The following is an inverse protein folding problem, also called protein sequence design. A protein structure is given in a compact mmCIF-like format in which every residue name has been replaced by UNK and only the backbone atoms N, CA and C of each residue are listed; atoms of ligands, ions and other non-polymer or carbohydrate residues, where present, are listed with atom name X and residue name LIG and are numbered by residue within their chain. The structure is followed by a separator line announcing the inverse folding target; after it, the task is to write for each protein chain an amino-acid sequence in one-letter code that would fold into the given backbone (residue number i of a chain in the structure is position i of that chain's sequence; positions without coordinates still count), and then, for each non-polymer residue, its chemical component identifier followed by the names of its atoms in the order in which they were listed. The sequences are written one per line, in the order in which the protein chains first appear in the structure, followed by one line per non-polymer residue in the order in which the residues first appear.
data_IF_320571922966
#
_entry.id   IF_320571922966
#
_cell.length_a   1.000
_cell.length_b   1.000
_cell.length_c   1.000
_cell.angle_alpha   90.00
_cell.angle_beta   90.00
_cell.angle_gamma   90.00
#
_symmetry.space_group_name_H-M   'P 1'
#
loop_
_entity.id
_entity.type
_entity.pdbx_description
1 polymer ?
#
# COMPACT_ATOMS: atom_id res chain seq x y z
N UNK A 1 -1.30 0.05 -22.15
CA UNK A 1 -1.11 0.50 -20.34
C UNK A 1 -1.59 -0.57 -19.49
N UNK A 2 -1.09 -1.38 -18.90
CA UNK A 2 -0.80 -2.29 -17.89
C UNK A 2 -1.03 -2.00 -16.37
N UNK A 3 -1.95 -2.05 -15.59
CA UNK A 3 -1.71 -1.24 -14.41
C UNK A 3 -1.46 -2.33 -12.94
N UNK A 4 -0.22 -2.06 -12.66
CA UNK A 4 0.12 -3.12 -10.88
C UNK A 4 -0.02 -2.62 -9.61
N UNK A 5 -0.39 -2.89 -9.00
CA UNK A 5 -0.85 -2.55 -7.63
C UNK A 5 -0.23 -3.43 -6.73
N UNK A 6 0.95 -2.97 -6.11
CA UNK A 6 1.51 -3.47 -5.28
C UNK A 6 1.35 -3.04 -3.58
N UNK A 7 0.09 -4.08 -2.94
CA UNK A 7 -0.65 -3.60 -1.57
C UNK A 7 0.44 -4.89 -0.73
N UNK A 8 -0.42 -4.11 0.20
CA UNK A 8 0.41 -5.30 2.06
C UNK A 8 0.46 -4.04 3.20
N UNK A 9 0.32 -4.44 4.35
CA UNK A 9 0.75 -4.30 5.63
C UNK A 9 1.37 -2.94 5.37
N UNK A 10 1.49 -1.84 6.79
CA UNK A 10 2.48 -1.38 6.80
C UNK A 10 4.26 -1.91 6.96
N UNK A 11 5.36 -1.93 6.61
CA UNK A 11 6.31 -2.50 6.93
C UNK A 11 6.89 -3.68 5.97
N UNK A 12 5.66 -3.92 4.88
CA UNK A 12 5.90 -5.45 4.02
C UNK A 12 7.01 -5.08 3.01
N UNK A 13 7.71 -3.70 2.66
CA UNK A 13 9.07 -3.32 1.86
C UNK A 13 8.25 -2.82 0.73
N UNK A 14 6.85 -2.37 0.68
CA UNK A 14 6.03 -2.08 -0.49
C UNK A 14 6.73 -1.31 -1.62
N UNK A 15 7.66 -0.57 -1.39
CA UNK A 15 8.41 0.89 -1.72
C UNK A 15 10.13 0.05 -2.53
N UNK A 16 10.54 -0.32 -2.38
CA UNK A 16 11.13 -1.32 -1.91
C UNK A 16 11.47 -2.53 -3.42
N UNK A 17 10.56 -3.41 -3.23
CA UNK A 17 9.62 -3.71 -4.34
C UNK A 17 9.09 -3.66 -5.45
N UNK A 18 8.42 -2.13 -5.38
CA UNK A 18 8.23 -1.86 -6.62
C UNK A 18 8.89 -1.03 -7.50
N UNK A 19 10.56 -0.45 -6.66
CA UNK A 19 11.95 -0.14 -7.43
C UNK A 19 12.55 -1.27 -7.31
N UNK A 20 12.89 -2.41 -7.07
CA UNK A 20 13.36 -3.55 -8.00
C UNK A 20 12.57 -4.24 -8.59
N UNK A 21 11.31 -4.25 -9.70
CA UNK A 21 10.88 -4.73 -10.56
C UNK A 21 10.39 -3.68 -11.57
N UNK A 22 10.60 -2.55 -11.44
CA UNK A 22 10.70 -1.25 -12.55
C UNK A 22 11.53 -1.24 -13.08
N UNK A 23 11.54 -1.26 -14.51
CA UNK A 23 12.26 -1.31 -15.50
C UNK A 23 11.77 0.34 -16.10
N UNK A 24 11.00 0.54 -16.62
CA UNK A 24 10.12 1.61 -17.37
C UNK A 24 8.87 1.98 -16.86
N UNK A 25 8.45 1.45 -16.20
CA UNK A 25 7.15 1.78 -15.44
C UNK A 25 6.96 3.12 -15.01
N UNK A 26 6.15 3.55 -14.96
CA UNK A 26 5.88 5.16 -14.01
C UNK A 26 5.47 4.27 -12.62
N UNK A 27 6.38 5.06 -11.50
CA UNK A 27 5.77 4.59 -9.97
C UNK A 27 5.42 5.39 -9.54
N UNK A 28 3.90 5.33 -8.87
CA UNK A 28 3.02 6.27 -8.08
C UNK A 28 3.31 6.02 -6.51
N UNK A 29 3.71 6.32 -5.85
CA UNK A 29 3.84 6.05 -4.15
C UNK A 29 1.96 6.68 -3.58
N UNK A 30 1.69 6.31 -3.41
CA UNK A 30 0.33 6.32 -2.17
C UNK A 30 0.45 7.06 -1.40
N UNK A 31 1.53 6.50 -0.20
CA UNK A 31 1.90 7.59 0.61
C UNK A 31 2.34 8.63 0.40
N UNK A 32 3.14 8.93 -0.66
CA UNK A 32 3.60 10.30 -0.95
C UNK A 32 2.65 10.99 -1.54
N UNK A 33 1.98 10.66 -2.36
CA UNK A 33 0.61 11.51 -2.86
C UNK A 33 -0.50 11.61 -1.62
N UNK A 34 -1.09 10.76 -0.82
CA UNK A 34 -1.62 11.32 0.68
C UNK A 34 -0.93 12.13 0.90
N UNK A 35 0.39 11.94 1.65
CA UNK A 35 0.84 13.24 2.47
C UNK A 35 0.46 14.36 1.74
N UNK A 36 0.96 14.66 0.21
CA UNK A 36 0.98 16.10 -0.33
C UNK A 36 -0.44 16.76 -0.58
N UNK A 37 -1.52 15.37 -0.88
CA UNK A 37 -2.83 16.25 -0.34
C UNK A 37 -3.39 16.76 0.80
N UNK A 38 -2.61 15.90 1.92
CA UNK A 38 -3.43 16.39 3.22
C UNK A 38 -2.74 17.96 3.73
N UNK A 39 -1.13 17.96 2.83
CA UNK A 39 -0.70 18.70 3.35
C UNK A 39 -0.93 20.39 2.63
N UNK A 40 -1.50 20.02 1.53
CA UNK A 40 -2.30 21.32 0.24
C UNK A 40 -3.51 21.88 0.83
N UNK A 41 -4.38 20.18 0.70
CA UNK A 41 -6.00 20.58 1.15
C UNK A 41 -6.71 20.29 2.24
N UNK A 42 -6.72 20.92 2.77
CA UNK A 42 -7.40 21.49 4.74
C UNK A 42 -8.51 20.17 4.80
N UNK A 43 -9.56 19.84 4.02
CA UNK A 43 -10.44 19.57 3.88
C UNK A 43 -10.92 18.17 3.08
N UNK A 44 -9.62 17.79 2.50
CA UNK A 44 -9.53 16.17 2.06
C UNK A 44 -8.72 15.62 3.21
N UNK A 45 -10.09 15.11 4.31
CA UNK A 45 -10.38 14.02 5.47
C UNK A 45 -9.52 12.48 5.28
N UNK A 46 -8.24 12.65 4.64
CA UNK A 46 -7.43 11.27 4.17
C UNK A 46 -6.45 11.14 5.66
N UNK A 47 -6.62 10.45 7.17
CA UNK A 47 -5.40 10.38 7.97
C UNK A 47 -5.73 8.95 8.43
N UNK A 48 -4.77 8.65 9.16
CA UNK A 48 -4.91 7.36 10.01
C UNK A 48 -5.78 7.92 11.52
N UNK A 49 -6.99 6.49 11.24
CA UNK A 49 -7.32 7.27 12.80
C UNK A 49 -6.79 5.25 13.58
N UNK A 50 -7.11 6.44 15.19
CA UNK A 50 -6.78 5.38 15.80
C UNK A 50 -5.48 4.92 16.27
N UNK A 51 -5.19 4.30 17.79
CA UNK A 51 -3.93 4.08 17.97
C UNK A 51 -3.28 3.27 17.55
N UNK A 52 -3.57 2.32 16.27
CA UNK A 52 -2.73 1.56 15.39
C UNK A 52 -3.46 1.10 14.41
N UNK A 53 -2.73 1.40 13.48
CA UNK A 53 -3.24 1.15 11.88
C UNK A 53 -1.85 0.91 11.12
N UNK A 54 -2.67 -0.37 10.19
CA UNK A 54 -1.47 -0.95 9.22
C UNK A 54 -1.86 -0.15 8.02
N UNK A 55 -2.68 0.52 7.80
CA UNK A 55 -3.20 1.43 6.57
C UNK A 55 -3.89 2.41 7.14
N UNK A 56 -3.65 3.72 6.10
CA UNK A 56 -5.21 4.53 6.83
C UNK A 56 -6.27 4.72 6.26
N UNK A 57 -6.81 5.52 7.05
CA UNK A 57 -8.65 5.19 7.02
C UNK A 57 -8.66 6.55 6.83
N UNK A 58 -10.50 6.71 6.32
CA UNK A 58 -10.89 8.15 6.24
C UNK A 58 -11.70 8.15 4.93
N UNK A 59 -11.57 9.50 4.04
CA UNK A 59 -12.20 9.15 3.21
C UNK A 59 -11.46 8.35 1.85
N UNK A 60 -11.51 7.17 2.17
CA UNK A 60 -10.99 6.83 0.92
C UNK A 60 -11.55 6.28 -0.44
N UNK A 61 -12.96 6.72 -0.83
CA UNK A 61 -13.33 6.40 -1.90
C UNK A 61 -12.71 8.28 -2.79
N UNK A 62 -12.78 9.08 -1.89
CA UNK A 62 -12.54 10.54 -2.78
C UNK A 62 -10.91 10.58 -3.29
N UNK A 63 -10.22 9.68 -2.41
CA UNK A 63 -9.02 9.34 -2.55
C UNK A 63 -8.86 8.81 -3.63
N UNK A 64 -9.69 7.56 -4.26
CA UNK A 64 -9.36 6.71 -4.88
C UNK A 64 -9.91 6.68 -6.32
N UNK A 65 -10.74 8.03 -6.40
CA UNK A 65 -11.46 8.55 -7.21
C UNK A 65 -10.23 9.84 -7.52
N UNK A 66 -9.50 10.47 -6.92
CA UNK A 66 -8.27 10.95 -7.33
C UNK A 66 -7.02 10.41 -8.00
N UNK A 67 -6.84 9.42 -7.46
CA UNK A 67 -5.82 8.22 -8.08
C UNK A 67 -6.14 8.37 -9.22
N UNK A 68 -7.69 7.73 -9.39
CA UNK A 68 -8.16 7.62 -11.10
C UNK A 68 -7.71 8.09 -11.65
N UNK A 69 -8.59 9.76 -11.34
CA UNK A 69 -8.32 10.80 -12.63
C UNK A 69 -6.90 10.99 -12.49
N UNK A 70 -5.82 11.50 -12.26
CA UNK A 70 -4.58 11.09 -11.74
C UNK A 70 -3.82 10.39 -12.89
N UNK A 71 -4.25 8.95 -12.23
CA UNK A 71 -3.43 7.72 -13.80
C UNK A 71 -4.59 8.02 -15.29
N UNK A 72 -5.73 8.43 -15.41
CA UNK A 72 -6.08 8.91 -16.56
C UNK A 72 -5.08 10.02 -17.27
N UNK A 73 -4.98 10.67 -16.90
CA UNK A 73 -4.07 11.93 -17.15
C UNK A 73 -2.78 11.55 -17.34
N UNK A 74 -1.87 10.43 -16.90
CA UNK A 74 -0.44 9.98 -17.33
C UNK A 74 -0.88 9.36 -18.34
N UNK A 75 -1.92 8.57 -17.95
CA UNK A 75 -2.16 7.73 -19.08
C UNK A 75 -2.18 8.30 -20.56
N UNK A 76 -3.22 9.45 -20.87
CA UNK A 76 -2.63 10.40 -22.01
C UNK A 76 -1.19 10.77 -22.59
N UNK A 77 -0.49 11.15 -21.55
CA UNK A 77 0.82 12.08 -21.71
C UNK A 77 1.83 11.24 -22.06
N UNK A 78 1.34 9.59 -21.27
CA UNK A 78 2.44 8.39 -21.42
C UNK A 78 1.76 7.42 -21.72
N UNK A 79 1.55 7.01 -22.86
CA UNK A 79 0.10 5.93 -23.64
C UNK A 79 0.85 4.19 -23.64
N UNK A 80 2.22 4.60 -23.72
CA UNK A 80 2.63 3.56 -24.22
C UNK A 80 3.62 2.98 -22.79
N UNK A 81 3.47 3.69 -21.50
CA UNK A 81 3.77 3.39 -20.06
C UNK A 81 3.46 2.52 -19.43
N UNK A 82 3.75 1.21 -18.77
CA UNK A 82 3.09 0.67 -17.85
C UNK A 82 2.81 1.53 -16.56
N UNK A 83 2.05 1.14 -15.54
CA UNK A 83 1.99 1.89 -14.16
C UNK A 83 1.91 0.99 -13.00
N UNK A 84 3.33 1.01 -12.07
CA UNK A 84 3.05 0.33 -10.68
C UNK A 84 2.69 1.06 -9.85
N UNK A 85 1.66 0.85 -9.02
CA UNK A 85 1.10 1.97 -7.91
C UNK A 85 1.49 1.07 -7.00
N UNK A 86 1.70 1.67 -5.45
CA UNK A 86 2.19 1.12 -4.59
C UNK A 86 1.83 1.54 -3.28
N UNK A 87 1.30 1.37 -2.17
CA UNK A 87 0.88 1.47 -0.89
C UNK A 87 -0.33 0.44 -0.61
N UNK A 88 -0.48 0.89 0.94
CA UNK A 88 -1.38 0.37 1.63
C UNK A 88 -3.09 0.98 1.83
N UNK A 89 -2.86 2.19 1.49
CA UNK A 89 -4.11 2.51 1.47
C UNK A 89 -5.71 2.27 0.66
N UNK A 90 -5.58 1.35 -0.22
CA UNK A 90 -6.83 0.65 -0.40
C UNK A 90 -6.76 -1.33 -0.19
N UNK A 91 -7.51 -1.69 0.06
CA UNK A 91 -7.68 -2.95 -0.29
C UNK A 91 -7.76 -3.04 -1.34
N UNK A 92 -7.34 -4.98 -1.82
CA UNK A 92 -7.68 -5.25 -3.04
C UNK A 92 -8.73 -5.16 -3.96
N UNK A 93 -10.19 -5.29 -3.18
CA UNK A 93 -11.42 -5.22 -3.50
C UNK A 93 -11.76 -3.79 -4.14
N UNK A 94 -11.56 -2.80 -3.53
CA UNK A 94 -11.52 -1.31 -3.45
C UNK A 94 -10.88 -0.75 -4.42
N UNK A 95 -9.57 -1.28 -5.00
CA UNK A 95 -8.66 -1.34 -5.71
C UNK A 95 -9.18 -1.63 -7.02
N UNK A 96 -9.44 -2.82 -7.18
CA UNK A 96 -10.68 -3.65 -8.67
C UNK A 96 -11.56 -2.71 -8.95
N UNK A 97 -12.19 -2.48 -7.91
CA UNK A 97 -13.56 -1.31 -8.43
C UNK A 97 -13.10 -0.47 -9.30
N UNK A 98 -12.15 0.32 -9.55
CA UNK A 98 -12.09 1.51 -10.04
C UNK A 98 -10.78 0.69 -11.47
N UNK A 99 -10.03 -0.02 -10.98
CA UNK A 99 -9.12 -0.54 -12.07
C UNK A 99 -9.43 -2.07 -12.15
N UNK A 100 -10.41 -2.67 -12.64
CA UNK A 100 -10.79 -4.32 -13.18
C UNK A 100 -10.16 -4.58 -13.85
N UNK A 101 -8.97 -4.08 -14.66
CA UNK A 101 -7.81 -4.50 -15.18
C UNK A 101 -6.40 -4.49 -14.89
N UNK A 102 -6.53 -4.27 -13.11
CA UNK A 102 -5.27 -3.88 -12.14
C UNK A 102 -4.86 -5.45 -12.07
N UNK A 103 -3.87 -5.59 -12.03
CA UNK A 103 -2.75 -6.81 -11.45
C UNK A 103 -2.30 -6.81 -9.81
N UNK A 104 -2.95 -7.41 -9.00
CA UNK A 104 -2.77 -7.35 -7.71
C UNK A 104 -1.70 -7.86 -6.89
N UNK A 105 -0.82 -7.49 -6.69
CA UNK A 105 0.33 -8.08 -5.91
C UNK A 105 0.55 -7.74 -4.16
N UNK A 106 0.27 -8.71 -3.34
CA UNK A 106 0.46 -8.69 -2.38
C UNK A 106 1.32 -8.78 -1.42
N UNK A 107 2.60 -7.87 -0.71
CA UNK A 107 3.31 -8.63 -0.26
C UNK A 107 3.08 -8.61 1.48
N UNK A 108 3.13 -9.75 1.35
CA UNK A 108 2.61 -10.03 2.40
C UNK A 108 3.96 -10.77 4.12
N UNK A 109 3.65 -10.71 5.40
CA UNK A 109 4.69 -11.03 6.47
C UNK A 109 3.34 -11.94 7.49
N UNK A 110 3.97 -13.51 7.73
CA UNK A 110 3.56 -14.32 8.80
C UNK A 110 4.31 -14.47 9.73
N UNK A 111 5.82 -14.20 10.03
CA UNK A 111 6.40 -14.64 11.13
C UNK A 111 5.92 -13.19 11.81
N UNK A 112 6.23 -13.26 12.63
CA UNK A 112 6.37 -12.66 14.33
C UNK A 112 7.60 -11.74 14.44
N UNK A 113 8.47 -12.39 13.96
CA UNK A 113 9.84 -11.78 14.69
C UNK A 113 10.10 -11.00 13.51
N UNK A 114 9.85 -11.69 12.14
CA UNK A 114 10.40 -10.81 11.10
C UNK A 114 9.25 -9.56 10.78
N UNK A 115 7.80 -9.84 11.51
CA UNK A 115 7.25 -8.29 11.36
C UNK A 115 8.04 -7.15 12.02
N UNK A 116 8.19 -7.73 13.60
CA UNK A 116 9.02 -6.82 14.91
C UNK A 116 10.54 -6.30 13.87
N UNK A 117 11.11 -7.27 13.49
CA UNK A 117 12.50 -6.50 12.83
C UNK A 117 12.13 -5.53 11.94
N UNK A 118 10.81 -5.41 11.36
CA UNK A 118 10.86 -5.05 9.87
C UNK A 118 10.24 -3.20 10.54
N UNK A 119 9.53 -3.61 11.60
CA UNK A 119 9.07 -2.70 12.30
C UNK A 119 10.08 -2.23 12.77
N UNK A 120 11.20 -2.22 13.49
CA UNK A 120 12.27 -1.51 14.17
C UNK A 120 12.69 -0.93 13.03
N UNK A 121 13.49 -1.11 12.41
CA UNK A 121 13.85 -0.53 10.74
C UNK A 121 13.21 0.92 10.53
N UNK A 122 11.63 1.04 11.28
CA UNK A 122 10.78 2.29 10.73
C UNK A 122 11.44 3.71 11.43
N UNK A 123 11.98 4.24 11.47
CA UNK A 123 12.40 5.40 12.64
C UNK A 123 11.33 5.95 13.88
N UNK A 124 10.04 6.09 12.70
CA UNK A 124 8.90 6.63 13.89
C UNK A 124 8.35 5.63 14.42
N UNK A 125 8.58 4.26 14.87
CA UNK A 125 8.55 2.99 14.68
C UNK A 125 9.06 2.60 15.90
N UNK A 126 10.81 3.01 15.66
CA UNK A 126 11.47 2.78 16.63
C UNK A 126 11.15 3.15 18.21
N UNK A 127 10.85 4.02 18.28
CA UNK A 127 10.42 5.04 19.65
C UNK A 127 8.60 4.37 20.37
N UNK A 128 8.26 3.55 19.54
CA UNK A 128 7.29 2.98 19.97
C UNK A 128 7.30 2.25 21.16
N UNK A 129 6.03 2.07 22.20
CA UNK A 129 6.40 0.84 23.53
C UNK A 129 5.86 -0.38 22.65
N UNK A 130 6.99 -1.54 23.51
CA UNK A 130 6.57 -2.85 22.86
C UNK A 130 5.72 -3.32 22.60
N UNK A 131 4.51 -2.87 23.39
CA UNK A 131 3.10 -3.47 23.39
C UNK A 131 2.47 -2.87 22.23
N UNK A 132 2.89 -2.01 21.66
CA UNK A 132 2.10 -1.27 20.56
C UNK A 132 2.96 -1.56 19.33
N UNK A 133 4.21 -1.78 19.39
CA UNK A 133 4.94 -2.48 18.56
C UNK A 133 4.32 -4.39 18.11
N UNK A 134 3.87 -4.78 19.17
CA UNK A 134 3.55 -5.98 18.91
C UNK A 134 1.77 -6.25 18.55
N UNK A 135 1.52 -5.03 18.73
CA UNK A 135 0.14 -4.60 18.18
C UNK A 135 0.31 -4.81 16.81
N UNK A 136 1.06 -4.12 16.42
CA UNK A 136 1.13 -3.65 14.94
C UNK A 136 1.95 -5.37 13.98
N UNK A 137 2.86 -5.95 14.46
CA UNK A 137 3.23 -6.94 14.50
C UNK A 137 1.91 -7.83 14.23
N UNK A 138 1.21 -8.23 14.82
CA UNK A 138 0.10 -9.27 14.98
C UNK A 138 -1.01 -8.76 13.87
N UNK A 139 -1.25 -7.20 13.68
CA UNK A 139 -2.25 -6.61 12.80
C UNK A 139 -1.54 -7.07 10.98
N UNK A 140 -0.06 -7.04 10.67
CA UNK A 140 0.20 -7.19 9.93
C UNK A 140 0.50 -8.68 9.25
N UNK A 141 0.51 -9.57 10.64
CA UNK A 141 0.38 -10.77 10.33
C UNK A 141 -1.25 -10.96 9.96
N UNK A 142 -2.16 -10.72 10.86
CA UNK A 142 -3.86 -10.93 10.62
C UNK A 142 -3.77 -10.58 8.99
N UNK A 143 -3.73 -9.70 8.67
CA UNK A 143 -3.89 -9.15 7.34
C UNK A 143 -2.88 -9.35 6.21
N UNK A 144 -2.27 -9.63 5.98
CA UNK A 144 -1.30 -10.69 5.68
C UNK A 144 -2.04 -12.18 5.50
N UNK A 145 -2.78 -13.02 6.50
CA UNK A 145 -2.90 -14.08 6.46
C UNK A 145 -4.36 -14.35 5.66
N UNK A 146 -5.14 -13.31 6.11
CA UNK A 146 -6.27 -12.96 6.04
C UNK A 146 -6.63 -12.60 4.00
N UNK A 147 -5.71 -12.18 3.34
CA UNK A 147 -5.60 -11.37 1.88
C UNK A 147 -5.04 -12.67 1.38
N UNK A 148 -4.29 -13.27 1.38
CA UNK A 148 -3.26 -14.14 0.36
C UNK A 148 -4.03 -15.56 -0.35
N UNK A 149 -5.37 -15.80 0.03
CA UNK A 149 -5.76 -16.43 -0.20
C UNK A 149 -6.87 -15.65 -1.57
N UNK A 150 -7.01 -14.24 -1.46
CA UNK A 150 -8.21 -13.29 -1.89
C UNK A 150 -8.10 -14.19 -3.34
N UNK A 151 -9.28 -13.61 -3.67
CA UNK A 151 -9.28 -14.13 -5.63
C UNK A 151 -8.89 -12.69 -6.25
N UNK A 152 -8.72 -11.61 -5.69
CA UNK A 152 -8.67 -10.22 -6.00
C UNK A 152 -6.80 -10.50 -5.86
N UNK A 153 -6.29 -11.37 -5.55
CA UNK A 153 -4.40 -11.51 -5.48
C UNK A 153 -4.28 -12.26 -7.01
N UNK A 154 -3.60 -11.53 -7.49
CA UNK A 154 -2.95 -12.34 -8.51
C UNK A 154 -1.49 -12.86 -8.51
N UNK A 155 -0.78 -12.35 -7.48
CA UNK A 155 0.42 -12.42 -6.92
C UNK A 155 0.92 -12.15 -5.11
N UNK A 156 1.00 -13.46 -4.57
CA UNK A 156 1.55 -13.42 -2.84
C UNK A 156 3.01 -13.59 -2.66
N UNK A 157 3.42 -12.93 -2.34
CA UNK A 157 4.81 -12.88 -1.84
C UNK A 157 5.03 -12.46 -0.41
N UNK A 158 5.54 -13.56 0.04
CA UNK A 158 5.74 -13.95 1.31
C UNK A 158 6.82 -12.87 1.74
N UNK A 159 7.58 -12.18 2.65
CA UNK A 159 8.60 -11.80 3.17
C UNK A 159 9.36 -13.35 3.72
N UNK A 160 10.63 -13.10 3.65
CA UNK A 160 11.28 -14.34 4.36
C UNK A 160 12.47 -13.32 4.96
N UNK A 161 13.00 -13.95 6.30
CA UNK A 161 14.20 -13.37 6.68
C UNK A 161 15.78 -13.44 5.59
#
# INVERSE_FOLDING_TARGET
MKITYITGATCTGKTTYANGISNDEIIISLDALSKAIRFTFDDFELYTTGKVSIRPTGNNDKFLNFVKTYIDYISVDYPDRNIIIEGCHFTPNEFLSAFPNAQIILLGITDKSLALNQINKKEWMKKLDNDIKNEYANQIIEYSANLKNSKAIFKYIELSI
#
